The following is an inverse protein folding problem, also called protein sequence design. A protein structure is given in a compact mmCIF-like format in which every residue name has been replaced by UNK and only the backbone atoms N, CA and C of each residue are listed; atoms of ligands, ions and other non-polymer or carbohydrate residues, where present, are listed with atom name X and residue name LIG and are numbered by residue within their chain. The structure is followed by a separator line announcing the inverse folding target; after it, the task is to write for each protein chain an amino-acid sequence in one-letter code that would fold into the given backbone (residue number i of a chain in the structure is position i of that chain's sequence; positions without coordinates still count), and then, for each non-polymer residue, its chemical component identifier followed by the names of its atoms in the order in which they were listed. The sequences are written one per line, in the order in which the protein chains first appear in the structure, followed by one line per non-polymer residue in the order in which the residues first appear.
data_IF_320732037342
#
_entry.id   IF_320732037342
#
_cell.length_a   1.000
_cell.length_b   1.000
_cell.length_c   1.000
_cell.angle_alpha   90.00
_cell.angle_beta   90.00
_cell.angle_gamma   90.00
#
_symmetry.space_group_name_H-M   'P 1'
#
loop_
_entity.id
_entity.type
_entity.pdbx_description
1 polymer ?
#
# COMPACT_ATOMS: atom_id res chain seq x y z
N UNK A 1 -44.10 -44.08 -24.14
CA UNK A 1 -43.04 -45.16 -23.53
C UNK A 1 -42.52 -44.34 -22.34
N UNK A 2 -43.14 -44.51 -21.29
CA UNK A 2 -42.66 -44.29 -20.17
C UNK A 2 -41.09 -45.15 -19.73
N UNK A 3 -40.02 -44.86 -19.79
CA UNK A 3 -38.48 -45.51 -18.79
C UNK A 3 -38.48 -45.12 -17.10
N UNK A 4 -38.82 -45.87 -16.39
CA UNK A 4 -38.75 -45.51 -15.05
C UNK A 4 -37.22 -45.98 -14.30
N UNK A 5 -36.96 -44.79 -13.24
CA UNK A 5 -35.54 -44.87 -12.51
C UNK A 5 -35.87 -45.90 -11.79
N UNK A 6 -35.01 -46.79 -11.54
CA UNK A 6 -34.76 -47.78 -9.65
C UNK A 6 -34.10 -46.88 -9.15
N UNK A 7 -34.70 -46.68 -8.15
CA UNK A 7 -33.90 -46.15 -6.64
C UNK A 7 -32.93 -47.70 -6.47
N UNK A 8 -32.07 -46.70 -6.11
CA UNK A 8 -30.98 -47.84 -5.01
C UNK A 8 -31.14 -47.85 -3.41
N UNK A 9 -31.01 -48.87 -2.77
CA UNK A 9 -31.42 -48.68 -1.70
C UNK A 9 -30.38 -48.49 -1.21
N UNK A 10 -29.98 -47.79 0.21
CA UNK A 10 -28.74 -47.83 1.00
C UNK A 10 -28.45 -49.13 2.29
N UNK A 11 -29.35 -50.45 1.76
CA UNK A 11 -29.04 -51.20 2.68
C UNK A 11 -27.90 -53.31 2.37
N UNK A 12 -27.51 -52.18 1.78
CA UNK A 12 -26.82 -53.82 1.10
C UNK A 12 -25.16 -52.97 1.11
N UNK A 13 -24.65 -52.99 2.73
CA UNK A 13 -22.92 -52.65 2.42
C UNK A 13 -22.83 -53.00 3.56
N UNK A 14 -23.30 -54.47 4.39
CA UNK A 14 -22.46 -54.88 5.81
C UNK A 14 -22.32 -56.50 5.22
N UNK A 15 -21.32 -57.08 5.33
CA UNK A 15 -20.75 -58.44 4.82
C UNK A 15 -19.65 -59.01 3.93
N UNK A 16 -18.49 -58.61 4.81
CA UNK A 16 -17.09 -59.30 3.97
C UNK A 16 -16.32 -59.17 5.29
N UNK A 17 -15.67 -59.62 6.13
CA UNK A 17 -14.57 -59.92 7.35
C UNK A 17 -13.85 -60.78 6.32
N UNK A 18 -12.65 -60.09 5.73
CA UNK A 18 -11.10 -60.79 5.71
C UNK A 18 -10.56 -60.17 5.94
N UNK A 19 -9.71 -60.55 7.05
CA UNK A 19 -8.49 -60.09 7.69
C UNK A 19 -7.43 -59.62 6.62
N UNK A 20 -6.82 -59.04 6.06
CA UNK A 20 -5.60 -58.85 5.01
C UNK A 20 -4.70 -57.43 5.90
N UNK A 21 -3.97 -58.10 6.97
CA UNK A 21 -2.47 -56.87 7.44
C UNK A 21 -2.43 -56.09 6.16
N UNK A 22 -2.89 -54.85 6.27
CA UNK A 22 -2.21 -54.04 5.24
C UNK A 22 -1.03 -53.09 5.94
N UNK A 23 0.17 -53.33 5.96
CA UNK A 23 1.18 -52.27 5.89
C UNK A 23 0.43 -50.72 5.44
N UNK A 24 0.25 -49.82 6.30
CA UNK A 24 -0.14 -48.67 6.05
C UNK A 24 0.99 -47.92 5.55
N UNK A 25 0.84 -47.26 4.18
CA UNK A 25 1.96 -46.18 3.56
C UNK A 25 1.89 -45.26 4.47
N UNK A 26 3.05 -44.99 5.32
CA UNK A 26 2.71 -43.63 5.84
C UNK A 26 2.72 -42.60 4.59
N UNK A 27 1.71 -42.11 4.46
CA UNK A 27 2.19 -40.48 3.71
C UNK A 27 2.48 -39.48 4.04
N UNK A 28 3.89 -39.82 4.08
CA UNK A 28 4.95 -38.80 4.18
C UNK A 28 4.46 -37.55 3.21
N UNK A 29 3.49 -36.40 3.76
CA UNK A 29 3.14 -35.15 3.18
C UNK A 29 3.99 -34.22 2.29
N UNK A 30 4.09 -35.10 0.93
CA UNK A 30 4.64 -33.84 0.13
C UNK A 30 4.40 -32.69 0.23
N UNK A 31 4.73 -31.90 1.21
CA UNK A 31 4.59 -30.57 0.80
C UNK A 31 6.20 -30.21 0.05
N UNK A 32 6.25 -29.26 -0.98
CA UNK A 32 6.97 -28.87 -1.22
C UNK A 32 8.60 -28.96 -0.68
N UNK A 33 9.28 -29.73 -1.11
CA UNK A 33 10.95 -29.75 0.12
C UNK A 33 11.25 -28.35 -0.21
N UNK A 34 11.40 -27.60 0.77
CA UNK A 34 12.09 -26.23 0.55
C UNK A 34 13.80 -26.53 1.02
N UNK A 35 14.25 -25.89 -0.62
CA UNK A 35 15.79 -25.80 -0.57
C UNK A 35 16.47 -25.32 0.67
N UNK A 36 16.87 -25.67 1.95
CA UNK A 36 17.43 -25.01 3.02
C UNK A 36 18.55 -24.07 2.46
N UNK A 37 19.01 -23.94 1.46
CA UNK A 37 19.94 -23.17 1.27
C UNK A 37 19.61 -22.15 0.31
N UNK A 38 18.09 -21.95 0.24
CA UNK A 38 17.99 -21.17 -0.56
C UNK A 38 16.14 -20.21 0.55
N UNK A 39 16.39 -19.16 0.27
CA UNK A 39 15.23 -18.28 0.82
C UNK A 39 14.70 -17.26 -0.52
N UNK A 40 12.86 -17.39 -0.55
CA UNK A 40 12.07 -16.75 -1.48
C UNK A 40 12.19 -15.49 -0.93
N UNK A 41 11.75 -14.57 -1.86
CA UNK A 41 11.93 -13.13 -1.86
C UNK A 41 10.61 -13.03 -2.75
N UNK A 42 9.14 -12.40 -1.89
CA UNK A 42 8.10 -12.35 -2.99
C UNK A 42 7.46 -10.57 -3.23
N UNK A 43 7.81 -10.38 -3.81
CA UNK A 43 7.73 -8.55 -4.48
C UNK A 43 6.72 -8.35 -5.61
N UNK A 44 6.20 -7.42 -6.20
CA UNK A 44 5.97 -7.01 -7.08
C UNK A 44 6.38 -6.11 -7.71
N UNK A 45 7.47 -5.79 -7.65
CA UNK A 45 8.50 -5.09 -8.66
C UNK A 45 8.96 -5.89 -9.51
N UNK A 46 10.02 -7.02 -9.75
CA UNK A 46 10.50 -7.65 -10.48
C UNK A 46 11.27 -9.13 -9.94
N UNK A 47 11.22 -10.03 -10.75
CA UNK A 47 11.80 -9.97 -12.21
C UNK A 47 10.24 -10.01 -13.00
N UNK A 48 10.06 -8.91 -13.67
CA UNK A 48 9.35 -9.06 -14.65
C UNK A 48 7.89 -8.30 -14.65
N UNK A 49 8.21 -7.15 -13.54
CA UNK A 49 7.64 -5.99 -12.98
C UNK A 49 7.01 -5.12 -14.52
N UNK A 50 6.41 -4.01 -14.14
CA UNK A 50 6.27 -2.96 -15.29
C UNK A 50 6.90 -2.11 -15.56
N UNK A 51 7.58 -1.81 -14.45
CA UNK A 51 8.25 -0.58 -14.71
C UNK A 51 10.15 -1.48 -14.43
N UNK A 52 10.79 -1.33 -15.41
CA UNK A 52 12.03 -2.08 -16.15
C UNK A 52 13.41 -1.50 -14.76
N UNK A 53 13.52 -0.43 -14.22
CA UNK A 53 14.19 0.20 -13.38
C UNK A 53 13.96 -0.34 -12.40
N UNK A 54 12.87 -0.57 -11.64
CA UNK A 54 12.09 -0.97 -10.26
C UNK A 54 12.71 -2.92 -10.68
N UNK A 55 12.15 -3.23 -11.60
CA UNK A 55 12.21 -5.06 -11.86
C UNK A 55 14.03 -5.12 -11.72
N UNK A 56 15.14 -4.47 -12.38
CA UNK A 56 16.67 -4.30 -12.63
C UNK A 56 17.05 -4.24 -11.23
N UNK A 57 16.43 -4.10 -10.25
CA UNK A 57 17.00 -3.26 -9.03
C UNK A 57 16.83 -4.33 -8.26
N UNK A 58 15.60 -5.16 -8.12
CA UNK A 58 15.59 -5.98 -7.13
C UNK A 58 15.94 -7.61 -7.87
N UNK A 59 16.13 -7.19 -9.35
CA UNK A 59 17.25 -8.69 -9.37
C UNK A 59 18.84 -8.34 -9.00
N UNK A 60 19.55 -7.18 -9.25
CA UNK A 60 20.55 -6.97 -8.81
C UNK A 60 20.86 -6.80 -7.15
N UNK A 61 19.51 -6.23 -6.42
CA UNK A 61 19.80 -6.87 -5.09
C UNK A 61 19.86 -8.64 -5.25
N UNK A 62 19.15 -9.32 -5.62
CA UNK A 62 19.41 -10.55 -5.02
C UNK A 62 21.05 -11.10 -5.79
N UNK A 63 21.28 -10.92 -6.71
CA UNK A 63 22.31 -11.26 -7.67
C UNK A 63 23.83 -10.97 -6.97
N UNK A 64 23.66 -9.72 -6.12
CA UNK A 64 24.95 -9.14 -5.42
C UNK A 64 24.43 -10.20 -3.86
N UNK A 65 23.54 -10.56 -3.73
CA UNK A 65 23.55 -10.99 -1.93
C UNK A 65 24.09 -12.88 -2.32
N UNK A 66 23.24 -13.08 -3.30
CA UNK A 66 24.30 -14.85 -4.10
C UNK A 66 25.31 -14.93 -4.31
N UNK A 67 26.19 -13.39 -4.95
CA UNK A 67 27.68 -13.76 -5.04
C UNK A 67 28.13 -13.90 -3.76
N UNK A 68 27.80 -13.60 -2.79
CA UNK A 68 28.81 -13.34 -1.28
C UNK A 68 28.06 -14.44 -0.12
N UNK A 69 27.17 -14.53 -0.26
CA UNK A 69 26.05 -15.54 1.02
C UNK A 69 26.25 -16.91 0.32
N UNK A 70 26.24 -17.88 1.41
CA UNK A 70 25.70 -19.83 0.64
C UNK A 70 24.49 -19.25 0.68
N UNK A 71 23.66 -19.21 1.50
CA UNK A 71 22.00 -19.17 1.57
C UNK A 71 21.64 -18.50 0.31
N UNK A 72 20.99 -18.93 -0.75
CA UNK A 72 20.71 -17.96 -1.78
C UNK A 72 19.81 -17.09 -1.65
N UNK A 73 19.20 -16.26 -2.57
CA UNK A 73 17.67 -15.64 -2.65
C UNK A 73 17.34 -16.21 -3.94
N UNK A 74 16.00 -16.23 -3.81
CA UNK A 74 15.36 -16.81 -4.91
C UNK A 74 13.77 -15.49 -5.25
N UNK A 75 14.04 -14.57 -6.14
CA UNK A 75 12.78 -13.53 -6.79
C UNK A 75 11.62 -14.68 -6.94
N UNK A 76 10.80 -13.93 -6.49
CA UNK A 76 9.43 -14.46 -6.99
C UNK A 76 8.41 -13.43 -6.81
N UNK A 77 8.09 -12.74 -8.43
CA UNK A 77 6.67 -11.92 -8.86
C UNK A 77 5.97 -11.97 -8.73
N UNK A 78 5.12 -11.33 -8.14
CA UNK A 78 3.46 -11.34 -8.35
C UNK A 78 3.18 -10.18 -8.71
N UNK A 79 2.07 -9.67 -9.81
CA UNK A 79 1.45 -8.91 -10.08
C UNK A 79 1.08 -7.97 -9.28
N UNK A 80 1.26 -6.34 -9.00
CA UNK A 80 0.29 -6.04 -7.67
C UNK A 80 -0.48 -5.93 -6.89
N UNK A 81 -1.87 -6.20 -8.09
CA UNK A 81 -2.80 -6.29 -8.21
C UNK A 81 -3.17 -7.81 -7.04
N UNK A 82 -2.70 -8.53 -7.83
CA UNK A 82 -2.57 -9.79 -6.86
C UNK A 82 -1.92 -9.90 -5.78
N UNK A 83 -1.14 -9.27 -5.90
CA UNK A 83 0.21 -9.31 -4.31
C UNK A 83 -0.59 -8.20 -3.35
N UNK A 84 -1.53 -6.93 -3.79
CA UNK A 84 -2.26 -5.90 -2.24
C UNK A 84 -3.25 -6.25 -2.28
N UNK A 85 -4.00 -6.68 -3.29
CA UNK A 85 -5.67 -6.82 -3.31
C UNK A 85 -6.11 -8.74 -3.63
N UNK A 86 -5.49 -9.10 -3.80
CA UNK A 86 -5.95 -10.36 -4.15
C UNK A 86 -5.26 -11.63 -3.18
N UNK A 87 -5.72 -12.65 -2.67
CA UNK A 87 -5.43 -13.47 -1.60
C UNK A 87 -4.19 -14.20 -2.17
N UNK A 88 -3.51 -13.98 -3.12
CA UNK A 88 -2.21 -14.40 -2.97
C UNK A 88 -1.32 -15.25 -1.85
N UNK A 89 -1.02 -13.68 -1.04
CA UNK A 89 0.00 -13.77 0.16
C UNK A 89 -0.82 -14.21 0.88
N UNK A 90 -1.88 -14.34 1.02
CA UNK A 90 -2.44 -14.75 2.37
C UNK A 90 -2.70 -16.18 2.40
N UNK A 91 -3.48 -16.56 1.22
CA UNK A 91 -3.43 -17.58 0.87
C UNK A 91 -2.15 -18.98 1.62
N UNK A 92 -0.79 -18.54 0.68
CA UNK A 92 0.31 -19.13 0.57
C UNK A 92 0.58 -19.01 2.22
N UNK A 93 0.20 -18.03 2.98
CA UNK A 93 1.03 -18.03 4.91
C UNK A 93 0.17 -19.11 5.50
N UNK A 94 -1.45 -19.17 4.71
CA UNK A 94 -2.55 -20.10 5.57
C UNK A 94 -2.16 -21.66 4.52
N UNK A 95 -1.79 -21.82 4.05
CA UNK A 95 -1.44 -23.05 3.43
C UNK A 95 0.08 -23.41 3.90
N UNK A 96 0.68 -22.97 4.92
CA UNK A 96 2.30 -22.78 5.35
C UNK A 96 3.27 -22.54 4.44
N UNK A 97 3.11 -22.05 3.06
CA UNK A 97 3.58 -21.80 1.73
C UNK A 97 4.30 -20.19 1.64
N UNK A 98 4.00 -19.66 3.04
CA UNK A 98 4.13 -18.20 2.46
C UNK A 98 5.89 -17.93 2.21
N UNK A 99 6.23 -17.08 1.83
CA UNK A 99 7.68 -16.35 1.50
C UNK A 99 8.43 -16.35 2.58
N UNK A 100 9.82 -16.27 2.69
CA UNK A 100 10.89 -16.07 3.73
C UNK A 100 10.74 -14.56 4.06
N UNK A 101 10.96 -14.13 2.72
CA UNK A 101 11.07 -12.33 3.07
C UNK A 101 9.63 -12.27 1.69
N UNK A 102 9.47 -10.69 2.42
CA UNK A 102 7.91 -10.48 1.48
C UNK A 102 7.84 -8.51 1.72
N UNK A 103 7.69 -7.89 0.78
CA UNK A 103 6.91 -6.97 1.21
C UNK A 103 5.39 -6.41 2.05
N UNK A 104 5.66 -5.57 3.27
CA UNK A 104 4.42 -5.46 3.39
C UNK A 104 4.50 -3.67 3.56
N UNK A 105 3.02 -3.50 3.66
CA UNK A 105 2.65 -2.13 3.85
C UNK A 105 2.49 -2.04 5.12
N UNK A 106 2.23 -0.63 5.71
CA UNK A 106 1.28 -0.58 7.12
C UNK A 106 0.42 -0.69 7.30
N UNK A 107 -0.90 -0.49 6.28
CA UNK A 107 -2.03 -1.31 6.32
C UNK A 107 -2.63 -2.66 6.68
N UNK A 108 -1.26 -3.50 6.06
CA UNK A 108 -1.86 -4.99 5.88
C UNK A 108 -0.38 -5.46 7.50
N UNK A 109 0.15 -4.47 8.30
CA UNK A 109 1.09 -4.73 9.16
C UNK A 109 0.19 -5.80 9.81
N UNK A 110 -0.32 -5.45 10.91
CA UNK A 110 -1.39 -6.06 12.27
C UNK A 110 -1.95 -7.53 11.52
N UNK A 111 -2.11 -7.69 10.39
CA UNK A 111 -2.71 -8.87 10.21
C UNK A 111 -1.43 -9.74 10.50
N UNK A 112 -0.39 -9.95 9.67
CA UNK A 112 0.48 -10.62 9.68
C UNK A 112 1.55 -10.61 11.04
N UNK A 113 1.60 -9.63 11.68
CA UNK A 113 2.11 -9.67 13.31
C UNK A 113 1.10 -10.62 13.86
N UNK A 114 -0.26 -10.21 13.77
CA UNK A 114 -1.15 -10.94 15.25
C UNK A 114 -0.95 -12.07 14.48
N UNK A 115 -0.79 -12.58 13.35
CA UNK A 115 -1.00 -14.30 12.70
C UNK A 115 0.35 -14.81 12.67
N UNK A 116 1.62 -13.94 13.47
CA UNK A 116 2.47 -14.66 13.61
C UNK A 116 3.67 -14.93 12.75
N UNK A 117 3.53 -14.31 11.65
CA UNK A 117 4.46 -13.90 10.68
C UNK A 117 5.19 -13.58 10.34
N UNK A 118 5.81 -12.44 10.93
CA UNK A 118 6.53 -11.43 11.48
C UNK A 118 7.57 -11.80 12.24
N UNK A 119 8.85 -12.22 11.75
CA UNK A 119 10.09 -12.09 12.56
C UNK A 119 10.44 -10.89 13.12
N UNK A 120 10.90 -11.02 15.02
CA UNK A 120 11.91 -9.70 14.97
C UNK A 120 13.37 -9.54 14.91
N UNK A 121 13.49 -8.31 14.71
CA UNK A 121 14.45 -7.95 13.05
C UNK A 121 15.93 -7.36 14.28
N UNK A 122 14.99 -6.86 16.09
CA UNK A 122 15.44 -6.07 16.97
C UNK A 122 17.18 -6.92 17.30
N UNK A 123 17.29 -8.12 17.27
CA UNK A 123 18.40 -8.66 17.73
C UNK A 123 19.79 -8.93 16.25
N UNK A 124 19.11 -7.73 15.42
CA UNK A 124 20.14 -7.91 13.76
C UNK A 124 20.43 -6.50 13.88
N UNK A 125 19.65 -5.26 14.48
CA UNK A 125 19.89 -4.07 14.22
C UNK A 125 21.06 -3.74 15.78
N UNK A 126 22.20 -2.48 14.92
CA UNK A 126 22.52 -1.75 15.75
C UNK A 126 21.73 -0.18 16.28
N UNK A 127 22.14 0.01 17.43
CA UNK A 127 21.14 1.39 17.79
C UNK A 127 21.42 2.24 16.92
N UNK A 128 22.86 2.58 16.09
CA UNK A 128 22.86 3.62 15.28
C UNK A 128 22.11 3.01 14.18
N UNK A 129 21.85 2.10 13.86
CA UNK A 129 20.66 1.81 12.02
C UNK A 129 19.53 2.28 12.51
N UNK A 130 19.09 1.66 13.67
CA UNK A 130 17.88 2.43 14.30
C UNK A 130 17.62 3.80 14.46
N UNK A 131 18.69 4.62 14.82
CA UNK A 131 18.73 5.81 14.77
C UNK A 131 18.40 6.98 13.60
N UNK A 132 19.41 5.74 12.55
CA UNK A 132 19.18 6.45 11.15
C UNK A 132 17.92 6.51 10.52
N UNK A 133 17.12 5.64 11.12
CA UNK A 133 15.98 5.69 10.18
C UNK A 133 14.88 6.60 10.64
N UNK A 134 13.99 7.44 9.91
CA UNK A 134 12.63 8.78 10.34
C UNK A 134 11.95 7.93 11.65
N UNK A 135 11.53 8.55 12.61
CA UNK A 135 10.79 7.75 13.58
C UNK A 135 9.83 7.11 12.88
N UNK A 136 8.75 8.31 12.43
CA UNK A 136 7.49 8.74 11.72
C UNK A 136 7.42 6.99 11.00
N UNK A 137 8.32 6.79 10.32
CA UNK A 137 8.15 5.90 8.86
C UNK A 137 8.61 4.35 10.10
N UNK A 138 9.67 4.31 10.93
CA UNK A 138 10.00 3.14 11.70
C UNK A 138 8.53 3.08 12.53
N UNK A 139 7.61 3.70 13.45
CA UNK A 139 6.71 3.60 14.04
C UNK A 139 5.44 2.75 13.84
N UNK A 140 5.64 2.82 12.27
CA UNK A 140 4.79 1.69 11.58
C UNK A 140 5.12 0.15 11.39
N UNK A 141 6.75 -0.12 11.60
CA UNK A 141 6.96 -1.49 11.80
C UNK A 141 7.33 -1.85 13.28
N UNK A 142 6.69 -0.89 14.21
CA UNK A 142 7.34 -1.36 16.01
C UNK A 142 5.85 -2.14 16.55
N UNK A 143 6.05 -3.14 17.27
CA UNK A 143 5.17 -3.59 18.37
C UNK A 143 6.01 -3.54 19.50
N UNK A 144 5.92 -2.50 20.60
CA UNK A 144 6.52 -2.20 21.58
C UNK A 144 7.87 -1.41 21.25
N UNK A 145 8.87 -2.10 21.34
CA UNK A 145 10.29 -1.28 21.25
C UNK A 145 10.72 -2.47 19.82
N UNK A 146 9.69 -3.64 19.69
CA UNK A 146 10.80 -4.74 18.96
C UNK A 146 10.23 -4.15 17.36
N UNK A 147 11.29 -4.26 16.34
CA UNK A 147 11.04 -4.09 15.06
C UNK A 147 10.77 -5.32 13.89
N UNK A 148 9.83 -5.11 13.28
CA UNK A 148 8.75 -6.07 12.55
C UNK A 148 9.50 -6.31 10.65
N UNK A 149 9.99 -5.01 11.00
CA UNK A 149 10.69 -4.62 9.18
C UNK A 149 11.30 -3.67 9.41
N UNK A 150 11.82 -3.44 8.24
CA UNK A 150 12.77 -2.22 7.62
C UNK A 150 12.06 -1.75 6.25
N UNK A 151 11.76 0.04 7.05
CA UNK A 151 11.26 0.63 5.28
C UNK A 151 12.63 0.18 3.93
N UNK A 152 11.60 0.53 2.80
CA UNK A 152 12.22 0.93 1.74
C UNK A 152 12.11 1.66 1.20
N UNK A 153 11.22 2.69 1.12
CA UNK A 153 11.02 4.09 0.67
C UNK A 153 10.00 4.75 1.90
N UNK A 154 9.09 6.12 1.11
CA UNK A 154 8.77 6.97 1.59
C UNK A 154 7.89 7.21 0.51
N UNK A 155 6.62 7.21 0.64
CA UNK A 155 5.64 7.67 0.00
C UNK A 155 4.16 7.98 0.29
N UNK A 156 4.73 9.98 0.23
CA UNK A 156 3.56 10.67 0.00
C UNK A 156 2.64 11.21 -0.90
N UNK A 157 1.47 10.79 -0.83
CA UNK A 157 0.52 11.20 -1.83
C UNK A 157 0.35 13.13 -1.88
N UNK A 158 0.21 13.29 -3.46
CA UNK A 158 -0.38 14.57 -3.89
C UNK A 158 -0.96 14.89 -5.03
N UNK A 159 -1.36 16.06 -5.05
CA UNK A 159 -2.53 16.43 -6.13
C UNK A 159 -1.48 16.58 -7.99
N UNK A 160 -1.60 15.53 -9.16
CA UNK A 160 -0.82 15.63 -10.10
C UNK A 160 -2.22 16.22 -10.77
N UNK A 161 -1.29 17.67 -11.81
CA UNK A 161 -2.19 18.18 -12.70
C UNK A 161 -1.50 18.44 -13.96
N UNK A 162 -2.47 17.68 -15.27
CA UNK A 162 -2.06 17.67 -16.91
C UNK A 162 -1.55 19.34 -16.97
N UNK A 163 -0.57 19.81 -17.51
CA UNK A 163 -0.28 21.28 -17.87
C UNK A 163 -1.18 21.77 -19.50
N UNK A 164 -1.12 20.68 -20.42
CA UNK A 164 -1.89 20.65 -20.92
C UNK A 164 -3.43 20.57 -21.29
N UNK A 165 -4.29 20.16 -19.98
CA UNK A 165 -5.30 20.07 -19.88
C UNK A 165 -5.70 21.79 -18.91
N UNK A 166 -5.11 22.11 -18.43
CA UNK A 166 -4.92 23.57 -17.77
C UNK A 166 -4.42 25.08 -18.97
N UNK A 167 -3.75 24.68 -19.84
CA UNK A 167 -3.88 25.12 -21.38
C UNK A 167 -4.82 25.64 -21.85
N UNK A 168 -5.69 24.46 -22.00
CA UNK A 168 -7.02 24.46 -22.82
C UNK A 168 -7.78 24.93 -22.29
N UNK A 169 -8.33 24.93 -20.97
CA UNK A 169 -9.29 25.53 -19.92
C UNK A 169 -8.73 27.32 -19.85
N UNK A 170 -7.37 27.76 -20.26
CA UNK A 170 -6.57 28.92 -20.45
C UNK A 170 -7.00 28.89 -18.55
N UNK A 171 -6.56 28.34 -17.75
CA UNK A 171 -5.81 28.27 -16.15
C UNK A 171 -3.87 28.26 -16.53
N UNK A 172 -3.75 29.57 -15.40
CA UNK A 172 -2.77 29.39 -15.11
C UNK A 172 -2.23 29.20 -13.62
N UNK A 173 -0.68 29.19 -13.33
CA UNK A 173 -0.59 28.99 -11.80
C UNK A 173 -1.02 29.58 -10.59
N UNK A 174 -1.33 30.53 -11.47
CA UNK A 174 -1.95 31.30 -10.34
C UNK A 174 -3.93 31.07 -9.87
N UNK A 175 -4.24 29.77 -10.52
CA UNK A 175 -5.85 29.01 -10.40
C UNK A 175 -5.59 27.68 -10.14
N UNK A 176 -4.36 27.74 -9.53
CA UNK A 176 -4.17 26.25 -9.17
C UNK A 176 -4.73 26.37 -7.82
N UNK A 177 -5.81 25.01 -7.54
CA UNK A 177 -6.76 25.31 -5.99
C UNK A 177 -5.74 24.68 -5.03
N UNK A 178 -6.08 25.54 -3.70
CA UNK A 178 -5.72 25.49 -2.47
C UNK A 178 -6.88 24.82 -1.24
N UNK A 179 -8.13 25.49 -1.75
CA UNK A 179 -8.79 24.79 -1.08
C UNK A 179 -10.15 23.44 -2.01
N UNK A 180 -10.66 22.77 -0.99
CA UNK A 180 -11.66 21.90 -2.09
C UNK A 180 -12.48 22.57 -2.69
N UNK A 181 -13.44 23.65 -2.61
CA UNK A 181 -14.13 24.70 -2.92
C UNK A 181 -13.33 24.77 -4.62
N UNK A 182 -12.07 25.39 -4.28
CA UNK A 182 -11.31 25.75 -5.66
C UNK A 182 -10.92 23.97 -6.30
N UNK A 183 -10.72 23.38 -5.47
CA UNK A 183 -10.52 22.36 -6.74
C UNK A 183 -11.79 21.96 -7.02
N UNK A 184 -13.13 21.66 -6.85
CA UNK A 184 -14.25 21.72 -7.38
C UNK A 184 -14.56 22.55 -8.71
N UNK A 185 -14.13 24.10 -8.21
CA UNK A 185 -14.35 25.08 -9.29
C UNK A 185 -13.68 24.71 -10.61
N UNK A 186 -12.06 24.36 -10.05
CA UNK A 186 -11.25 23.97 -11.37
C UNK A 186 -11.87 22.78 -11.75
N UNK A 187 -11.74 21.51 -11.34
CA UNK A 187 -12.32 20.51 -12.09
C UNK A 187 -13.27 20.70 -12.36
N UNK A 188 -14.67 21.41 -12.10
CA UNK A 188 -15.48 21.52 -13.11
C UNK A 188 -14.93 22.56 -14.70
N UNK A 189 -14.14 23.14 -14.68
CA UNK A 189 -13.77 24.09 -15.34
C UNK A 189 -12.83 23.56 -16.60
N UNK A 190 -12.24 22.15 -15.87
CA UNK A 190 -10.99 21.25 -16.53
C UNK A 190 -12.47 20.39 -17.42
N UNK A 191 -13.68 19.77 -16.70
CA UNK A 191 -14.73 18.91 -17.07
C UNK A 191 -14.77 19.32 -18.96
N UNK A 192 -15.04 18.22 -19.79
CA UNK A 192 -14.94 18.28 -21.16
C UNK A 192 -16.49 17.09 -21.26
N UNK A 193 -16.85 16.94 -22.38
CA UNK A 193 -17.51 15.62 -22.59
C UNK A 193 -16.45 14.28 -22.66
N UNK A 194 -15.52 14.87 -22.89
CA UNK A 194 -14.41 13.26 -23.10
C UNK A 194 -13.71 13.68 -21.60
N UNK A 195 -12.96 14.00 -21.08
CA UNK A 195 -12.38 14.09 -19.57
C UNK A 195 -13.15 14.63 -18.69
N UNK A 196 -12.83 13.93 -17.04
CA UNK A 196 -13.27 14.43 -16.20
C UNK A 196 -11.93 15.22 -15.55
N UNK A 197 -12.37 16.44 -14.61
CA UNK A 197 -11.77 17.40 -14.37
C UNK A 197 -10.95 16.75 -13.12
N UNK A 198 -10.98 15.85 -11.95
CA UNK A 198 -10.25 15.36 -11.44
C UNK A 198 -10.46 13.97 -11.46
N UNK A 199 -9.70 13.02 -10.72
CA UNK A 199 -10.24 11.92 -10.07
C UNK A 199 -9.88 11.29 -8.60
N UNK A 200 -10.67 11.16 -7.72
CA UNK A 200 -10.30 10.26 -6.89
C UNK A 200 -10.93 8.69 -6.63
N UNK A 201 -9.99 7.90 -6.10
CA UNK A 201 -9.87 6.45 -6.23
C UNK A 201 -11.58 5.87 -6.00
N UNK A 202 -11.78 4.86 -6.55
CA UNK A 202 -13.57 4.52 -6.72
C UNK A 202 -12.99 3.06 -6.60
N UNK A 203 -11.98 2.21 -6.49
CA UNK A 203 -12.10 0.94 -6.21
C UNK A 203 -11.97 0.61 -4.70
N UNK A 204 -13.24 -0.14 -4.31
CA UNK A 204 -12.70 -0.28 -2.88
C UNK A 204 -11.62 -1.22 -2.37
N UNK A 205 -10.83 -0.80 -0.75
CA UNK A 205 -9.75 -1.50 -0.63
C UNK A 205 -9.08 -0.62 0.26
N UNK A 206 -7.87 -1.38 0.25
CA UNK A 206 -6.44 -1.06 0.66
C UNK A 206 -5.99 0.81 0.20
N UNK A 207 -5.94 0.66 -1.74
CA UNK A 207 -5.67 2.07 -1.81
C UNK A 207 -6.36 3.15 -1.66
N UNK A 208 -7.80 2.76 -1.26
CA UNK A 208 -8.87 3.58 -1.58
C UNK A 208 -8.93 4.69 -0.31
N UNK A 209 -8.39 3.58 0.96
CA UNK A 209 -8.57 4.06 2.06
C UNK A 209 -7.33 5.10 2.16
N UNK A 210 -6.24 4.63 1.62
CA UNK A 210 -4.98 5.56 1.83
C UNK A 210 -5.06 6.26 1.33
N UNK A 211 -5.69 6.66 0.30
CA UNK A 211 -6.06 8.09 -0.37
C UNK A 211 -7.09 8.74 0.06
N UNK A 212 -7.81 8.35 1.08
CA UNK A 212 -9.06 9.09 1.80
C UNK A 212 -8.53 9.50 3.32
N UNK A 213 -7.71 9.03 3.94
CA UNK A 213 -7.22 9.05 5.38
C UNK A 213 -6.95 10.95 5.14
N UNK A 214 -6.18 10.91 4.32
CA UNK A 214 -5.52 12.82 3.90
C UNK A 214 -6.73 13.58 4.14
N UNK A 215 -7.56 13.22 3.31
CA UNK A 215 -8.94 14.28 2.95
C UNK A 215 -10.17 14.10 4.65
N UNK A 216 -9.98 12.89 5.47
CA UNK A 216 -10.53 12.89 6.54
C UNK A 216 -9.78 13.57 7.53
N UNK A 217 -7.98 13.52 7.57
CA UNK A 217 -7.47 14.28 8.58
C UNK A 217 -7.24 16.22 8.26
N UNK A 218 -7.10 16.22 7.35
CA UNK A 218 -7.66 17.58 7.01
C UNK A 218 -8.58 18.09 7.50
N UNK A 219 -9.67 17.77 7.01
CA UNK A 219 -10.86 18.34 7.65
C UNK A 219 -11.02 18.10 9.41
N UNK A 220 -9.72 17.37 10.24
CA UNK A 220 -10.09 17.44 11.68
C UNK A 220 -10.99 15.85 12.10
N UNK A 221 -11.02 14.77 11.24
CA UNK A 221 -11.58 13.57 11.23
C UNK A 221 -10.51 12.70 12.25
N UNK A 222 -10.84 11.33 12.77
CA UNK A 222 -10.02 10.61 13.14
C UNK A 222 -10.88 9.18 13.08
N UNK A 223 -9.84 8.45 13.15
CA UNK A 223 -10.60 6.46 12.92
C UNK A 223 -11.40 6.36 14.40
N UNK A 224 -10.06 6.94 15.50
CA UNK A 224 -10.26 6.54 16.89
C UNK A 224 -10.10 7.50 18.00
N UNK A 225 -10.62 7.12 18.81
CA UNK A 225 -10.66 8.12 19.84
C UNK A 225 -8.95 8.24 20.38
N UNK A 226 -8.40 9.53 21.00
CA UNK A 226 -6.65 9.39 21.76
C UNK A 226 -6.53 8.20 22.31
N UNK A 227 -7.31 7.15 23.11
CA UNK A 227 -7.26 6.37 23.92
C UNK A 227 -6.98 5.00 23.13
N UNK A 228 -7.66 5.16 21.54
CA UNK A 228 -7.60 3.91 20.69
C UNK A 228 -8.54 2.84 21.46
N UNK A 229 -9.70 3.39 22.15
CA UNK A 229 -10.78 2.24 22.82
C UNK A 229 -12.21 2.68 21.83
N UNK A 230 -12.56 3.35 21.47
CA UNK A 230 -13.53 3.54 20.48
C UNK A 230 -13.55 4.16 19.18
N UNK A 231 -14.35 3.92 18.13
CA UNK A 231 -14.66 4.67 17.40
C UNK A 231 -14.81 6.21 17.33
N UNK A 232 -14.16 6.81 16.66
CA UNK A 232 -14.26 8.45 16.29
C UNK A 232 -14.78 9.16 14.49
N UNK A 233 -14.84 7.87 14.13
CA UNK A 233 -15.11 8.00 13.10
C UNK A 233 -16.85 8.51 12.03
N UNK A 234 -17.21 8.73 13.32
CA UNK A 234 -18.81 9.59 13.27
C UNK A 234 -18.56 10.95 13.86
N UNK A 235 -17.36 11.58 13.39
CA UNK A 235 -17.21 12.96 13.98
C UNK A 235 -17.60 14.10 12.46
N UNK A 236 -17.39 15.15 12.80
CA UNK A 236 -17.68 16.65 12.08
C UNK A 236 -16.58 16.29 10.69
N UNK A 237 -15.25 15.83 11.33
CA UNK A 237 -14.78 15.88 9.96
C UNK A 237 -14.56 14.72 8.87
N UNK A 238 -15.18 13.75 9.52
CA UNK A 238 -15.42 12.66 8.91
C UNK A 238 -15.88 12.90 7.78
N UNK A 239 -17.45 13.21 8.71
CA UNK A 239 -18.65 13.58 7.13
C UNK A 239 -18.02 14.56 6.36
N UNK A 240 -17.71 15.24 7.30
CA UNK A 240 -16.98 16.42 5.88
C UNK A 240 -16.12 15.80 4.69
N UNK A 241 -15.26 14.95 5.18
CA UNK A 241 -14.31 14.10 4.10
C UNK A 241 -15.34 13.08 2.97
N UNK A 242 -16.72 12.59 3.84
CA UNK A 242 -17.29 11.51 2.74
C UNK A 242 -18.48 12.52 2.24
N UNK A 243 -18.55 13.73 2.32
CA UNK A 243 -19.48 14.50 1.81
C UNK A 243 -18.36 15.50 0.70
N UNK A 244 -17.02 16.01 0.87
CA UNK A 244 -16.19 16.46 -0.52
C UNK A 244 -16.09 15.02 -1.49
N UNK A 245 -15.83 13.78 -1.20
CA UNK A 245 -15.87 12.68 -1.68
C UNK A 245 -16.96 12.53 -2.63
N UNK A 246 -18.23 12.60 -2.49
CA UNK A 246 -19.48 12.48 -2.93
C UNK A 246 -19.70 13.24 -3.71
N UNK A 247 -19.51 14.75 -3.51
CA UNK A 247 -19.32 15.75 -4.28
C UNK A 247 -19.23 15.90 -5.36
N UNK A 248 -17.63 15.36 -5.21
CA UNK A 248 -16.77 15.34 -6.60
C UNK A 248 -17.42 14.37 -7.56
N UNK A 249 -18.26 13.62 -7.42
CA UNK A 249 -18.57 12.41 -8.51
C UNK A 249 -20.28 13.54 -8.39
N UNK A 250 -21.41 13.62 -7.90
CA UNK A 250 -21.92 14.48 -7.82
C UNK A 250 -22.50 15.44 -8.34
N UNK A 251 -21.67 16.25 -8.71
CA UNK A 251 -20.99 17.48 -9.36
C UNK A 251 -20.53 17.02 -10.86
N UNK A 252 -20.60 15.97 -11.20
CA UNK A 252 -20.16 15.52 -12.61
C UNK A 252 -18.40 15.39 -12.73
N UNK A 253 -17.34 16.09 -12.05
CA UNK A 253 -16.31 16.20 -12.05
C UNK A 253 -15.47 15.47 -11.90
N UNK A 254 -15.95 13.88 -11.23
CA UNK A 254 -15.07 12.89 -10.93
C UNK A 254 -16.06 11.92 -11.61
N UNK A 255 -15.41 10.31 -12.27
CA UNK A 255 -16.18 9.74 -12.74
C UNK A 255 -16.30 8.32 -11.62
N UNK A 256 -17.46 8.02 -11.91
CA UNK A 256 -17.63 6.80 -10.89
C UNK A 256 -17.02 5.81 -11.01
N UNK A 257 -15.83 5.69 -11.66
CA UNK A 257 -14.94 4.53 -11.90
C UNK A 257 -14.07 4.66 -12.73
N UNK A 258 -12.83 4.21 -11.71
CA UNK A 258 -11.31 4.70 -12.26
C UNK A 258 -11.33 3.57 -13.48
N UNK A 259 -10.36 4.36 -14.30
CA UNK A 259 -9.61 3.14 -15.37
C UNK A 259 -8.95 1.90 -15.01
N UNK A 260 -8.71 0.64 -15.67
CA UNK A 260 -7.50 -0.37 -14.94
C UNK A 260 -8.18 -0.59 -13.66
N UNK A 261 -7.07 -1.36 -13.25
CA UNK A 261 -6.89 -1.64 -11.75
C UNK A 261 -6.64 -1.00 -10.66
N UNK A 262 -7.19 0.10 -10.74
CA UNK A 262 -6.51 1.38 -9.59
C UNK A 262 -5.75 1.61 -9.56
N UNK A 263 -5.44 1.51 -8.49
CA UNK A 263 -3.88 1.91 -8.09
C UNK A 263 -2.37 1.91 -8.87
N UNK A 264 -2.84 0.59 -9.43
CA UNK A 264 -1.90 0.11 -10.51
C UNK A 264 -1.82 0.49 -11.87
N UNK A 265 -3.00 0.87 -12.05
CA UNK A 265 -3.00 2.01 -13.86
C UNK A 265 -3.58 2.64 -13.32
N UNK A 266 -3.34 3.69 -12.02
CA UNK A 266 -3.22 4.83 -11.61
C UNK A 266 -2.78 5.96 -12.64
N UNK A 267 -1.93 5.66 -13.22
CA UNK A 267 -1.12 6.51 -14.34
C UNK A 267 -2.25 6.62 -15.55
N UNK A 268 -2.36 5.85 -15.92
CA UNK A 268 -3.22 5.56 -17.44
C UNK A 268 -4.28 6.56 -17.61
N UNK A 269 -4.89 7.23 -15.67
CA UNK A 269 -6.22 7.99 -16.28
C UNK A 269 -6.12 9.19 -16.76
N UNK A 270 -4.59 10.01 -15.91
CA UNK A 270 -4.33 11.38 -16.16
C UNK A 270 -3.21 11.45 -17.63
N UNK A 271 -2.58 10.44 -17.78
CA UNK A 271 -1.47 10.33 -18.86
C UNK A 271 -2.59 10.06 -20.35
N UNK A 272 -3.80 9.66 -20.33
CA UNK A 272 -4.49 9.20 -21.57
C UNK A 272 -5.37 10.25 -21.31
N UNK A 273 -5.68 11.33 -20.42
CA UNK A 273 -6.66 12.32 -20.80
C UNK A 273 -7.76 12.11 -20.13
N UNK A 274 -8.31 11.02 -19.25
CA UNK A 274 -9.56 10.90 -19.16
C UNK A 274 -10.18 11.29 -17.70
N UNK A 275 -8.97 11.70 -16.66
CA UNK A 275 -8.76 12.93 -15.96
C UNK A 275 -7.83 13.94 -16.13
N UNK A 276 -7.60 15.35 -15.74
CA UNK A 276 -7.20 16.73 -15.73
C UNK A 276 -6.16 16.95 -14.33
N UNK A 277 -7.20 16.20 -13.56
CA UNK A 277 -6.31 15.90 -12.33
C UNK A 277 -6.28 14.67 -11.14
N UNK A 278 -5.11 14.59 -10.87
CA UNK A 278 -5.47 13.24 -9.78
C UNK A 278 -4.74 13.16 -8.87
N UNK A 279 -5.17 12.59 -8.00
CA UNK A 279 -4.67 12.22 -6.91
C UNK A 279 -3.36 10.54 -7.25
N UNK A 280 -2.34 10.98 -6.83
CA UNK A 280 -1.14 9.94 -7.49
C UNK A 280 0.01 10.12 -6.12
N UNK A 281 0.66 9.18 -5.59
CA UNK A 281 1.63 9.37 -4.80
C UNK A 281 2.95 9.46 -5.43
N UNK A 282 4.16 9.74 -5.32
CA UNK A 282 5.14 10.24 -5.49
C UNK A 282 6.29 8.84 -6.52
N UNK A 283 5.62 8.15 -6.54
CA UNK A 283 6.25 7.01 -7.29
C UNK A 283 5.79 7.47 -9.01
N UNK A 284 4.42 8.18 -9.44
CA UNK A 284 4.07 8.82 -10.09
C UNK A 284 5.06 8.97 -11.18
N UNK A 285 6.24 9.98 -10.37
CA UNK A 285 7.41 10.57 -11.16
C UNK A 285 8.01 9.85 -12.19
N UNK A 286 8.24 8.51 -11.20
CA UNK A 286 9.04 7.29 -12.33
C UNK A 286 8.39 6.85 -13.42
N UNK A 287 7.14 6.80 -12.87
CA UNK A 287 6.13 5.89 -14.11
C UNK A 287 5.83 7.01 -15.40
N UNK A 288 5.59 8.20 -14.80
CA UNK A 288 5.80 9.06 -15.86
C UNK A 288 6.91 9.23 -17.02
N UNK A 289 8.09 9.19 -16.19
CA UNK A 289 8.87 9.62 -17.08
C UNK A 289 9.47 8.05 -17.50
N UNK A 290 9.10 6.53 -17.70
CA UNK A 290 8.78 5.59 -18.12
C UNK A 290 7.70 5.13 -19.14
N UNK A 291 6.67 5.63 -18.56
CA UNK A 291 5.67 4.86 -19.66
C UNK A 291 4.94 6.38 -20.40
N UNK A 292 4.74 7.26 -19.61
CA UNK A 292 4.67 8.42 -20.77
C UNK A 292 5.65 9.53 -20.41
N UNK A 293 6.41 9.48 -20.91
CA UNK A 293 7.56 10.64 -21.24
C UNK A 293 7.40 11.94 -21.74
N UNK A 294 6.16 11.75 -22.74
CA UNK A 294 6.18 13.35 -23.25
C UNK A 294 4.68 13.92 -22.52
N UNK A 295 4.11 13.03 -21.60
CA UNK A 295 3.28 13.84 -20.72
C UNK A 295 3.47 14.90 -19.60
N UNK A 296 3.13 15.88 -20.06
CA UNK A 296 3.41 17.03 -19.37
C UNK A 296 2.71 17.30 -17.97
N UNK A 297 3.03 17.83 -16.81
CA UNK A 297 2.37 17.92 -15.50
C UNK A 297 2.94 18.52 -14.48
N UNK A 298 2.45 18.97 -13.62
CA UNK A 298 2.37 20.08 -12.46
C UNK A 298 2.20 18.53 -11.35
N UNK A 299 2.95 19.24 -10.02
CA UNK A 299 2.40 18.19 -8.16
C UNK A 299 2.18 19.65 -7.47
N UNK A 300 0.95 19.70 -7.11
CA UNK A 300 0.82 20.29 -5.39
C UNK A 300 0.46 19.27 -4.58
N UNK A 301 0.24 20.25 -3.38
CA UNK A 301 -0.25 19.81 -2.32
C UNK A 301 -1.24 19.31 -2.39
N UNK A 302 -2.08 18.33 -1.75
CA UNK A 302 -3.81 18.23 -1.86
C UNK A 302 -4.27 19.27 -1.71
N UNK A 303 -5.11 20.00 -1.72
CA UNK A 303 -6.13 20.69 -1.14
C UNK A 303 -6.70 20.66 -0.21
N UNK A 304 -6.83 21.58 0.99
CA UNK A 304 -7.70 21.19 2.16
C UNK A 304 -9.29 21.78 2.44
N UNK A 305 -9.49 21.75 3.31
CA UNK A 305 -10.85 22.52 3.12
C UNK A 305 -10.73 23.60 3.90
N UNK A 306 -11.31 24.55 3.82
CA UNK A 306 -11.40 25.76 4.16
C UNK A 306 -10.80 26.15 5.41
N UNK A 307 -10.20 26.40 5.95
CA UNK A 307 -10.00 26.41 7.99
C UNK A 307 -8.94 25.41 8.31
N UNK A 308 -8.78 24.57 7.05
CA UNK A 308 -8.49 23.27 7.45
C UNK A 308 -6.83 23.04 7.40
N UNK A 309 -6.11 22.26 7.90
CA UNK A 309 -4.59 22.05 8.12
C UNK A 309 -4.56 21.21 7.07
N UNK A 310 -3.36 21.47 6.23
CA UNK A 310 -2.61 20.89 4.98
C UNK A 310 -1.96 19.22 5.97
N UNK A 311 -2.67 18.38 5.30
CA UNK A 311 -1.49 17.14 5.81
C UNK A 311 -1.42 15.64 4.67
N UNK A 312 -0.76 15.10 4.20
CA UNK A 312 -0.92 13.85 3.57
C UNK A 312 -0.39 12.28 4.05
N UNK A 313 -1.19 11.66 3.57
CA UNK A 313 -0.93 10.29 4.01
C UNK A 313 0.45 9.80 3.44
N UNK A 314 1.52 9.25 4.50
CA UNK A 314 2.73 8.62 4.34
C UNK A 314 2.98 7.19 3.96
N UNK A 315 2.72 6.63 3.08
CA UNK A 315 2.78 5.71 2.93
C UNK A 315 4.72 4.59 2.79
N UNK A 316 4.34 3.93 2.90
CA UNK A 316 5.81 2.89 3.06
C UNK A 316 5.89 1.55 2.44
N UNK A 317 6.58 1.01 1.52
CA UNK A 317 6.97 -0.37 1.87
C UNK A 317 7.90 -0.97 2.78
N UNK A 318 7.78 -2.27 3.47
CA UNK A 318 8.79 -2.58 4.00
C UNK A 318 9.44 -3.81 3.54
N UNK A 319 10.52 -4.21 3.65
CA UNK A 319 10.95 -5.32 3.88
C UNK A 319 10.67 -6.41 5.10
N UNK A 320 10.12 -7.46 5.37
CA UNK A 320 9.83 -8.29 6.47
C UNK A 320 10.53 -9.77 6.57
N UNK A 321 10.85 -10.37 7.31
CA UNK A 321 10.89 -11.66 7.48
C UNK A 321 10.09 -12.48 7.92
N UNK A 322 10.02 -13.35 7.56
CA UNK A 322 8.93 -14.56 7.76
C UNK A 322 8.75 -15.71 9.14
N UNK A 323 8.80 -15.12 9.96
CA UNK A 323 9.18 -16.10 11.43
C UNK A 323 8.99 -17.37 11.48
N UNK A 324 8.22 -17.89 10.68
CA UNK A 324 7.75 -19.26 10.31
C UNK A 324 8.56 -19.91 8.27
N UNK A 325 9.48 -19.21 8.29
CA UNK A 325 10.17 -19.91 7.47
C UNK A 325 10.78 -21.00 7.74
N UNK A 326 11.45 -21.62 6.85
CA UNK A 326 12.53 -22.70 7.13
C UNK A 326 14.18 -22.35 7.34
N UNK A 327 14.23 -20.77 7.09
CA UNK A 327 15.11 -20.51 7.63
C UNK A 327 15.37 -18.82 7.71
N UNK A 328 14.66 -18.42 8.99
CA UNK A 328 14.44 -17.23 8.88
C UNK A 328 15.65 -16.61 9.67
N UNK A 329 16.85 -17.19 10.00
CA UNK A 329 18.02 -16.21 10.31
C UNK A 329 18.38 -15.07 8.85
N UNK A 330 18.81 -16.38 7.75
CA UNK A 330 19.16 -16.03 6.64
C UNK A 330 18.07 -15.14 5.94
N UNK A 331 16.79 -14.90 6.57
CA UNK A 331 15.97 -13.67 5.98
C UNK A 331 15.86 -12.76 7.14
N UNK A 332 16.18 -13.11 8.00
CA UNK A 332 16.51 -11.63 8.81
C UNK A 332 17.60 -11.26 8.28
N UNK A 333 18.70 -11.48 7.94
CA UNK A 333 20.60 -11.39 7.80
C UNK A 333 20.19 -10.47 6.05
N UNK A 334 19.58 -11.10 5.47
CA UNK A 334 18.82 -10.47 4.18
C UNK A 334 18.52 -9.34 4.44
N UNK A 335 17.32 -8.92 4.66
CA UNK A 335 16.37 -7.64 5.18
C UNK A 335 17.67 -6.90 5.60
N UNK A 336 18.33 -7.32 6.75
CA UNK A 336 19.55 -6.33 7.51
C UNK A 336 20.17 -5.80 6.40
N UNK A 337 20.90 -6.94 5.66
CA UNK A 337 22.06 -6.60 4.94
C UNK A 337 21.41 -5.50 3.97
N UNK A 338 20.06 -5.63 3.36
CA UNK A 338 19.55 -4.81 2.23
C UNK A 338 19.55 -3.22 2.70
N UNK A 339 18.77 -3.48 3.62
CA UNK A 339 18.36 -1.69 4.23
C UNK A 339 18.66 -1.47 5.50
N UNK A 340 19.32 -2.77 6.33
CA UNK A 340 19.63 -2.18 7.97
C UNK A 340 21.30 -2.30 8.33
N UNK A 341 22.18 -1.78 6.96
CA UNK A 341 23.68 -1.54 7.57
C UNK A 341 23.99 0.35 7.51
N UNK A 342 24.92 0.35 7.89
CA UNK A 342 25.53 1.60 7.90
C UNK A 342 26.77 1.01 7.02
N UNK A 343 26.75 0.40 6.12
CA UNK A 343 27.94 0.04 4.94
C UNK A 343 27.45 0.78 3.94
N UNK A 344 28.65 1.74 3.14
CA UNK A 344 28.09 2.53 2.45
C UNK A 344 27.69 1.49 1.09
N UNK A 345 27.73 0.62 1.34
CA UNK A 345 27.13 0.04 -0.35
C UNK A 345 25.80 -0.37 0.01
N UNK A 346 25.12 -0.30 1.44
CA UNK A 346 23.65 -0.64 1.80
C UNK A 346 23.17 0.62 1.50
N UNK A 347 23.69 2.07 2.14
CA UNK A 347 23.40 2.65 1.70
C UNK A 347 22.90 3.71 0.17
N UNK A 348 24.14 3.16 -0.63
CA UNK A 348 24.25 3.40 -2.03
C UNK A 348 23.04 2.65 -2.89
N UNK A 349 23.01 1.42 -2.27
CA UNK A 349 21.69 0.53 -2.79
C UNK A 349 20.49 1.36 -2.66
N UNK A 350 20.19 1.60 -1.06
CA UNK A 350 18.79 2.42 -0.81
C UNK A 350 18.70 3.93 -1.67
N UNK A 351 20.01 4.41 -1.42
CA UNK A 351 19.68 5.85 -2.61
C UNK A 351 19.52 5.45 -4.14
N UNK A 352 19.70 4.47 -4.85
CA UNK A 352 19.63 3.99 -6.04
C UNK A 352 18.36 3.76 -6.02
N UNK A 353 17.88 2.61 -4.71
CA UNK A 353 16.53 2.50 -5.30
C UNK A 353 15.41 3.54 -5.45
N UNK A 354 15.74 4.38 -4.29
CA UNK A 354 14.51 5.97 -4.11
C UNK A 354 14.91 7.12 -4.96
N UNK A 355 15.93 7.11 -5.74
CA UNK A 355 16.16 7.87 -6.14
C UNK A 355 16.71 7.77 -7.57
N UNK A 356 16.71 6.24 -8.34
CA UNK A 356 17.34 5.87 -9.62
C UNK A 356 16.01 5.35 -10.13
N UNK A 357 15.93 4.09 -9.48
CA UNK A 357 15.15 3.09 -10.06
C UNK A 357 13.37 3.91 -9.89
N UNK A 358 12.60 4.18 -8.33
CA UNK A 358 11.52 4.36 -8.21
C UNK A 358 11.56 6.21 -7.94
N UNK A 359 12.22 6.81 -7.87
CA UNK A 359 11.46 8.24 -7.66
C UNK A 359 10.99 8.62 -6.44
N UNK A 360 11.89 7.88 -4.85
CA UNK A 360 10.50 8.00 -3.72
C UNK A 360 12.12 8.70 -2.84
N UNK A 361 11.23 9.18 -1.68
CA UNK A 361 11.77 9.54 -0.72
C UNK A 361 12.45 8.31 0.43
N UNK A 362 14.09 8.78 0.68
CA UNK A 362 14.41 7.95 1.31
C UNK A 362 14.20 7.84 2.87
N UNK A 363 13.68 6.94 3.64
CA UNK A 363 13.47 6.28 4.57
C UNK A 363 14.64 6.99 6.14
N UNK A 364 16.02 6.83 5.92
CA UNK A 364 17.32 6.85 6.37
C UNK A 364 17.29 8.27 5.96
N UNK A 365 18.14 8.97 7.20
CA UNK A 365 19.19 9.94 7.34
C UNK A 365 20.37 9.83 6.25
N UNK A 366 20.68 8.99 6.22
CA UNK A 366 22.35 8.34 5.83
C UNK A 366 21.90 8.46 3.99
N UNK A 367 20.91 7.89 3.52
CA UNK A 367 20.20 7.74 2.57
C UNK A 367 19.49 9.21 1.85
N UNK A 368 19.14 9.64 3.05
CA UNK A 368 18.59 11.54 2.44
C UNK A 368 20.03 11.87 2.11
N UNK A 369 20.80 12.33 2.95
CA UNK A 369 21.81 13.15 2.57
C UNK A 369 22.53 12.32 1.53
N UNK A 370 22.90 11.73 1.16
CA UNK A 370 23.51 10.62 -0.26
C UNK A 370 23.17 10.95 -1.18
N UNK A 371 21.68 10.70 -1.62
CA UNK A 371 20.41 11.41 -2.36
C UNK A 371 20.83 13.05 -2.50
N UNK A 372 20.79 13.83 -1.57
CA UNK A 372 21.04 15.28 -1.45
C UNK A 372 21.92 15.44 -2.45
N UNK A 373 23.43 14.74 -2.00
CA UNK A 373 24.66 14.98 -3.27
C UNK A 373 24.45 14.55 -3.95
N UNK A 374 23.70 13.82 -4.55
CA UNK A 374 23.39 13.87 -5.71
C UNK A 374 22.16 14.57 -6.73
N UNK A 375 22.06 15.49 -5.89
CA UNK A 375 20.90 16.26 -6.73
C UNK A 375 19.32 15.58 -6.53
N UNK A 376 19.17 14.75 -5.97
CA UNK A 376 17.85 14.12 -6.38
C UNK A 376 16.73 14.86 -5.84
N UNK A 377 16.67 16.11 -5.48
CA UNK A 377 15.55 16.51 -5.03
C UNK A 377 15.71 18.25 -6.09
N UNK A 378 16.77 17.94 -6.91
CA UNK A 378 16.37 19.81 -7.88
C UNK A 378 15.70 19.25 -8.98
N UNK A 379 14.56 18.33 -9.22
CA UNK A 379 13.56 18.40 -9.95
C UNK A 379 12.12 19.06 -9.57
N UNK A 380 12.19 19.73 -10.17
CA UNK A 380 10.40 20.36 -10.18
C UNK A 380 9.28 19.06 -8.75
N UNK A 381 8.89 18.62 -9.71
CA UNK A 381 7.72 17.52 -8.78
C UNK A 381 9.32 16.93 -7.47
N UNK A 382 10.00 16.82 -7.59
CA UNK A 382 10.69 15.89 -6.53
C UNK A 382 11.06 17.22 -5.29
N UNK A 383 10.74 18.35 -5.47
CA UNK A 383 11.17 19.46 -4.97
C UNK A 383 10.15 19.65 -4.39
N UNK A 384 8.87 19.66 -4.99
CA UNK A 384 7.80 19.69 -4.36
C UNK A 384 7.03 18.76 -3.35
N UNK A 385 7.25 17.52 -3.73
CA UNK A 385 7.52 16.36 -2.69
C UNK A 385 8.31 16.91 -1.50
N UNK A 386 9.34 16.92 -1.66
CA UNK A 386 10.15 17.44 -0.46
C UNK A 386 10.01 18.51 0.49
N UNK A 387 10.22 20.21 -0.13
CA UNK A 387 9.53 20.74 0.83
C UNK A 387 8.02 20.91 0.71
N UNK A 388 7.30 20.39 0.20
CA UNK A 388 5.67 20.99 0.73
C UNK A 388 5.21 20.06 0.91
N UNK A 389 5.37 18.65 0.32
CA UNK A 389 4.23 17.94 0.25
C UNK A 389 4.16 16.72 2.09
N UNK A 390 5.97 16.83 2.28
CA UNK A 390 6.22 15.96 3.42
C UNK A 390 6.39 17.19 4.51
N UNK A 391 6.26 18.25 4.69
CA UNK A 391 5.83 18.90 5.89
C UNK A 391 5.36 19.07 6.83
N UNK A 392 4.42 18.22 6.56
CA UNK A 392 2.75 18.04 7.48
C UNK A 392 2.54 16.43 7.03
N UNK A 393 3.00 15.51 6.50
CA UNK A 393 2.57 13.91 6.08
C UNK A 393 2.68 12.95 7.71
N UNK A 394 1.57 12.92 7.79
CA UNK A 394 1.19 11.28 8.43
C UNK A 394 1.55 10.29 8.11
N UNK A 395 1.99 9.05 9.14
CA UNK A 395 2.04 8.30 8.39
C UNK A 395 1.15 7.24 8.41
N UNK A 396 0.66 6.55 7.36
CA UNK A 396 -0.52 5.48 6.94
C UNK A 396 -0.44 4.47 8.29
N UNK A 397 -1.77 4.65 8.66
CA UNK A 397 -2.43 3.64 9.96
C UNK A 397 -2.18 2.05 9.28
N UNK A 398 -1.85 1.44 11.12
CA UNK A 398 -2.00 -0.09 10.60
C UNK A 398 -3.52 -0.52 10.99
N UNK A 399 -4.50 0.06 10.34
CA UNK A 399 -5.77 -0.60 10.73
C UNK A 399 -6.10 -1.92 10.20
N UNK A 400 -6.42 -2.61 11.91
CA UNK A 400 -6.76 -4.45 10.71
C UNK A 400 -7.89 -3.87 9.88
N UNK A 401 -7.97 -5.77 8.53
CA UNK A 401 -8.40 -5.66 8.32
C UNK A 401 -10.08 -5.13 8.35
N UNK A 402 -11.02 -5.52 9.11
CA UNK A 402 -12.55 -5.16 9.79
C UNK A 402 -12.35 -3.37 9.99
N UNK A 403 -11.04 -2.81 10.19
CA UNK A 403 -11.43 -1.82 10.27
C UNK A 403 -11.23 -1.04 9.18
N UNK A 404 -10.26 -1.19 8.45
CA UNK A 404 -10.10 -0.11 7.35
C UNK A 404 -11.47 -0.70 6.03
N UNK A 405 -11.90 -1.99 6.27
CA UNK A 405 -13.32 -2.20 5.43
C UNK A 405 -14.54 -1.34 5.67
N UNK A 406 -14.99 -1.57 7.05
CA UNK A 406 -15.81 -0.36 7.68
C UNK A 406 -15.60 1.22 6.97
N UNK A 407 -14.37 1.39 6.83
CA UNK A 407 -13.90 2.50 6.37
C UNK A 407 -14.18 2.65 4.51
N UNK A 408 -13.98 1.75 4.23
CA UNK A 408 -14.08 1.59 2.77
C UNK A 408 -15.59 1.46 2.05
N UNK A 409 -16.32 1.10 3.25
CA UNK A 409 -17.54 0.56 3.02
C UNK A 409 -18.83 1.82 3.46
N UNK A 410 -17.99 2.65 4.46
CA UNK A 410 -18.86 4.57 4.27
C UNK A 410 -17.89 5.18 3.07
N UNK A 411 -16.82 4.94 2.45
CA UNK A 411 -16.26 5.61 1.46
C UNK A 411 -17.29 5.22 -0.06
N UNK A 412 -17.32 4.39 0.30
CA UNK A 412 -18.32 3.96 -1.40
C UNK A 412 -19.55 3.88 -1.10
N UNK A 413 -20.37 4.00 0.00
CA UNK A 413 -21.76 4.26 0.07
C UNK A 413 -22.17 5.69 0.07
N UNK A 414 -20.99 6.52 0.29
CA UNK A 414 -20.95 7.85 -0.15
C UNK A 414 -20.66 8.66 -1.68
N UNK A 415 -19.67 8.07 -1.98
CA UNK A 415 -18.63 8.07 -3.03
C UNK A 415 -19.98 8.25 -4.39
N UNK A 416 -20.26 6.65 -4.19
CA UNK A 416 -21.13 5.97 -5.02
C UNK A 416 -22.51 5.75 -5.28
N UNK A 417 -23.06 5.45 -4.17
CA UNK A 417 -24.22 4.78 -3.95
C UNK A 417 -25.06 6.13 -3.54
N UNK A 418 -24.81 7.44 -3.40
CA UNK A 418 -25.39 9.01 -2.87
C UNK A 418 -25.89 8.49 -1.62
N UNK A 419 -25.02 7.59 -0.53
CA UNK A 419 -25.24 7.52 0.73
C UNK A 419 -25.43 8.82 1.84
N UNK A 420 -25.75 8.86 2.96
CA UNK A 420 -26.07 9.97 3.94
C UNK A 420 -24.73 9.69 4.16
N UNK A 421 -23.63 10.89 4.35
CA UNK A 421 -22.10 10.97 5.24
C UNK A 421 -22.58 10.85 6.34
N UNK A 422 -23.62 11.44 7.34
CA UNK A 422 -23.79 10.82 8.69
C UNK A 422 -24.00 9.29 9.01
N UNK A 423 -25.28 8.84 8.56
CA UNK A 423 -25.36 7.70 8.67
C UNK A 423 -24.65 6.55 7.68
N UNK A 424 -23.70 6.82 7.16
CA UNK A 424 -22.55 6.03 6.66
C UNK A 424 -21.13 5.94 7.62
N UNK A 425 -20.94 7.20 8.41
CA UNK A 425 -19.77 7.22 9.29
C UNK A 425 -20.18 6.54 10.74
N UNK A 426 -22.09 6.83 10.80
CA UNK A 426 -22.18 6.28 12.27
C UNK A 426 -21.94 4.33 11.94
N UNK A 427 -22.38 4.02 11.11
CA UNK A 427 -22.71 2.53 10.69
C UNK A 427 -21.07 2.06 10.65
N UNK A 428 -20.28 2.96 10.32
CA UNK A 428 -18.84 2.13 10.06
C UNK A 428 -18.29 2.52 11.49
N UNK A 429 -18.74 3.04 12.34
CA UNK A 429 -18.08 3.66 13.93
C UNK A 429 -18.59 2.58 14.34
N UNK A 430 -19.73 1.81 14.34
CA UNK A 430 -20.58 1.09 15.14
C UNK A 430 -19.65 -0.47 14.89
N UNK A 431 -19.34 -0.82 13.05
CA UNK A 431 -18.62 -1.37 12.93
C UNK A 431 -17.34 -1.53 13.85
N UNK A 432 -16.58 -0.42 13.68
CA UNK A 432 -15.26 -0.59 14.16
C UNK A 432 -15.57 -0.91 15.91
N UNK A 433 -16.31 -0.50 16.57
CA UNK A 433 -16.54 -0.56 18.12
C UNK A 433 -16.65 -1.94 18.11
N UNK A 434 -17.57 -2.80 17.47
CA UNK A 434 -17.88 -4.24 17.82
C UNK A 434 -16.64 -4.89 17.83
N UNK A 435 -15.83 -4.42 16.97
CA UNK A 435 -14.72 -5.45 16.38
C UNK A 435 -13.76 -5.02 17.87
N UNK A 436 -13.60 -3.61 17.81
CA UNK A 436 -12.57 -3.24 19.28
C UNK A 436 -13.01 -3.77 21.07
N UNK A 437 -14.17 -4.31 20.77
CA UNK A 437 -14.65 -4.61 21.69
C UNK A 437 -14.49 -6.41 21.99
N UNK A 438 -13.82 -7.08 21.17
CA UNK A 438 -13.11 -8.32 21.20
C UNK A 438 -11.34 -8.46 20.39
N UNK A 439 -11.21 -7.30 19.60
CA UNK A 439 -9.57 -7.18 19.97
C UNK A 439 -8.39 -7.29 20.92
N UNK A 440 -7.52 -8.64 20.77
CA UNK A 440 -6.92 -9.21 21.60
C UNK A 440 -5.43 -8.93 21.29
N UNK A 441 -5.51 -7.79 19.75
CA UNK A 441 -3.77 -8.25 18.95
C UNK A 441 -3.03 -6.69 19.82
N UNK A 442 -2.27 -6.37 18.80
CA UNK A 442 -1.27 -5.34 18.98
C UNK A 442 -1.54 -4.34 18.69
N UNK A 443 -1.71 -3.08 19.61
CA UNK A 443 -2.41 -2.36 19.76
C UNK A 443 -1.88 -1.34 18.01
N UNK A 444 -2.89 -0.83 18.24
CA UNK A 444 -3.59 0.11 16.94
C UNK A 444 -3.28 1.34 16.86
N UNK A 445 -1.65 1.60 15.86
CA UNK A 445 -1.42 3.10 15.86
C UNK A 445 -1.06 3.66 14.69
#
# INVERSE_FOLDING_TARGET
VARARRAISRRSFLGGVGAAALAAPVLTGCGPSRNPNEITFWNFYGPGGQQKSQSDWFVQLAEEWNATHDVKVRLRYVPTKDYTSGPTLQTSFSAGAGPDVFLLSPGDFLRYHNGGALLDLTPHLTPEVRADFLPQVMQTRLVGDRVYGLPLEIEPLALYYSEAAFEQAKLAEGDLPRTWDQLLAVAERLTTPDRFGMLLETNPGYYQNFTFYQSMWMAGGEVFTPDQRRAAFNGPGVHAALQFWQDTVTAGVAPRRVKGAGANDSLSNISDGYCAMQQLGIWGIAEIAEQAPDFRYGVIPMPSPAGGAYTTALGSWAMVANAKSTNPQAAAEFVVWALGSTDPACIERMRRWNTVAKTNLPPRYSVQRAAEQHGAFDSGPMRVFKEQVMAQARPEPRYPPEVYRAISDAVQSCQLDDGDPVSAAEAAAQQIDTFLSTYDGAPIN
#
